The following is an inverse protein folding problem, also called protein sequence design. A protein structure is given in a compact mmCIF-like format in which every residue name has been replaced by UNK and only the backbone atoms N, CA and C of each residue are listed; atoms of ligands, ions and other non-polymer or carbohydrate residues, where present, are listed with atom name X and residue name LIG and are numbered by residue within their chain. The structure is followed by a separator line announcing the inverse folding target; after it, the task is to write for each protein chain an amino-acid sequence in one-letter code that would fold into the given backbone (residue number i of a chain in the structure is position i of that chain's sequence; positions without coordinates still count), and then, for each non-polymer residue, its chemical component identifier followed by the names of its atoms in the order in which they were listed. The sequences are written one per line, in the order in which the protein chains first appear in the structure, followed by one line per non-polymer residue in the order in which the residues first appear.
data_IF_069727888181
#
_entry.id   IF_069727888181
#
_cell.length_a   1.000
_cell.length_b   1.000
_cell.length_c   1.000
_cell.angle_alpha   90.00
_cell.angle_beta   90.00
_cell.angle_gamma   90.00
#
_symmetry.space_group_name_H-M   'P 1'
#
loop_
_entity.id
_entity.type
_entity.pdbx_description
1 polymer ?
#
# COMPACT_ATOMS: atom_id res chain seq x y z
N UNK A 1 -17.61 41.70 -2.55
CA UNK A 1 -18.82 40.97 -1.02
C UNK A 1 -18.55 39.49 -0.71
N UNK A 2 -17.46 38.92 -1.16
CA UNK A 2 -16.44 37.50 -0.98
C UNK A 2 -15.62 37.57 0.38
N UNK A 3 -15.22 38.63 0.86
CA UNK A 3 -14.80 38.45 2.08
C UNK A 3 -15.31 38.21 3.05
N UNK A 4 -16.54 38.48 3.33
CA UNK A 4 -17.35 38.19 4.35
C UNK A 4 -17.94 36.91 4.82
N UNK A 5 -17.96 35.58 4.20
CA UNK A 5 -18.18 34.69 3.87
C UNK A 5 -17.20 33.52 4.69
N UNK A 6 -16.28 34.27 4.70
CA UNK A 6 -14.65 33.34 5.36
C UNK A 6 -14.48 33.35 6.97
N UNK A 7 -15.27 34.27 7.15
CA UNK A 7 -15.18 34.84 8.75
C UNK A 7 -16.14 33.72 9.78
N UNK A 8 -17.04 33.44 8.85
CA UNK A 8 -18.50 32.51 9.78
C UNK A 8 -17.78 31.23 9.84
N UNK A 9 -16.74 30.81 9.58
CA UNK A 9 -16.08 29.33 9.27
C UNK A 9 -14.45 29.36 9.60
N UNK A 10 -14.81 28.93 11.59
CA UNK A 10 -13.31 29.52 12.35
C UNK A 10 -12.25 28.90 11.79
N UNK A 11 -11.93 28.89 10.56
CA UNK A 11 -10.19 28.46 10.34
C UNK A 11 -9.24 29.69 10.47
N UNK A 12 -8.79 29.87 11.76
CA UNK A 12 -7.81 30.74 11.95
C UNK A 12 -6.77 30.38 10.81
N UNK A 13 -6.28 31.96 10.23
CA UNK A 13 -5.17 31.17 9.42
C UNK A 13 -3.98 30.94 10.73
N UNK A 14 -3.42 30.87 10.10
CA UNK A 14 -2.40 30.33 10.73
C UNK A 14 -1.01 31.05 10.60
N UNK A 15 -0.96 32.30 11.52
CA UNK A 15 0.22 33.00 11.31
C UNK A 15 1.25 32.37 11.25
N UNK A 16 2.12 32.30 10.38
CA UNK A 16 3.40 32.11 10.70
C UNK A 16 4.44 32.48 11.78
N UNK A 17 5.04 32.05 12.75
CA UNK A 17 5.47 32.63 13.91
C UNK A 17 6.86 33.37 13.39
N UNK A 18 6.50 34.43 14.02
CA UNK A 18 7.87 35.36 13.70
C UNK A 18 9.09 34.99 13.30
N UNK A 19 9.88 35.52 12.36
CA UNK A 19 11.38 34.93 11.99
C UNK A 19 12.31 35.28 13.05
N UNK A 20 12.90 34.82 13.86
CA UNK A 20 13.48 35.04 15.38
C UNK A 20 15.06 35.90 14.52
N UNK A 21 14.84 37.41 14.53
CA UNK A 21 16.38 37.61 14.06
C UNK A 21 17.04 37.71 15.58
N UNK A 22 18.49 37.80 15.03
CA UNK A 22 19.41 37.65 16.49
C UNK A 22 20.37 38.87 16.09
N UNK A 23 20.46 39.61 16.80
CA UNK A 23 21.24 40.64 16.81
C UNK A 23 22.72 40.92 16.93
N UNK A 24 23.26 39.56 17.21
CA UNK A 24 24.83 39.35 16.98
C UNK A 24 25.00 37.56 17.00
N UNK A 25 25.98 37.17 16.26
CA UNK A 25 26.64 35.71 16.43
C UNK A 25 26.71 35.52 17.39
N UNK A 26 26.93 35.79 18.89
CA UNK A 26 26.95 35.12 20.19
C UNK A 26 25.78 35.23 20.72
N UNK A 27 25.04 35.95 20.43
CA UNK A 27 23.43 35.71 21.30
C UNK A 27 22.73 34.93 20.44
N UNK A 28 23.20 34.11 18.89
CA UNK A 28 22.37 33.06 18.36
C UNK A 28 22.72 31.86 18.88
N UNK A 29 24.22 31.73 19.48
CA UNK A 29 24.61 30.65 19.68
C UNK A 29 24.29 30.67 21.65
N UNK A 30 24.17 31.57 21.77
CA UNK A 30 23.35 31.39 23.70
C UNK A 30 22.16 30.86 23.35
N UNK A 31 21.41 31.46 22.74
CA UNK A 31 19.93 30.91 22.47
C UNK A 31 19.66 29.05 22.08
N UNK A 32 20.70 29.34 20.92
CA UNK A 32 20.80 27.46 20.54
C UNK A 32 20.98 26.88 21.57
N UNK A 33 22.02 26.99 22.49
CA UNK A 33 22.35 26.54 23.72
C UNK A 33 21.42 26.25 24.79
N UNK A 34 20.55 27.10 24.98
CA UNK A 34 18.98 27.39 26.30
C UNK A 34 18.32 26.35 25.27
N UNK A 35 18.02 26.71 24.15
CA UNK A 35 17.02 25.84 23.59
C UNK A 35 17.25 24.14 23.49
N UNK A 36 18.66 23.80 23.16
CA UNK A 36 19.25 22.66 23.38
C UNK A 36 19.05 21.82 24.97
N UNK A 37 19.40 23.13 26.41
CA UNK A 37 19.09 22.29 27.42
C UNK A 37 17.84 22.13 27.39
N UNK A 38 16.99 23.12 26.98
CA UNK A 38 15.01 23.09 27.67
C UNK A 38 15.07 21.89 26.61
N UNK A 39 15.57 21.97 25.59
CA UNK A 39 14.96 20.62 24.64
C UNK A 39 15.64 18.73 25.31
N UNK A 40 16.39 19.27 26.06
CA UNK A 40 17.18 18.01 27.24
C UNK A 40 16.21 17.81 28.19
N UNK A 41 15.88 18.93 29.28
CA UNK A 41 15.33 18.95 30.10
C UNK A 41 13.35 18.47 29.91
N UNK A 42 13.24 19.00 28.86
CA UNK A 42 12.04 18.26 28.15
C UNK A 42 11.90 16.71 28.14
N UNK A 43 12.60 16.34 27.47
CA UNK A 43 13.32 14.60 27.31
C UNK A 43 13.46 14.16 28.26
N UNK A 44 13.94 14.31 29.29
CA UNK A 44 13.87 13.44 30.84
C UNK A 44 12.94 14.42 31.59
N UNK A 45 12.46 15.00 31.35
CA UNK A 45 10.81 15.29 31.92
C UNK A 45 9.97 14.20 31.29
N UNK A 46 9.91 14.25 29.93
CA UNK A 46 9.45 13.10 29.10
C UNK A 46 9.81 11.60 29.47
N UNK A 47 10.61 11.32 30.11
CA UNK A 47 11.46 10.17 30.27
C UNK A 47 11.07 9.65 31.57
N UNK A 48 11.15 10.59 32.58
CA UNK A 48 10.49 10.76 34.15
C UNK A 48 8.85 10.14 34.20
N UNK A 49 8.20 10.68 33.01
CA UNK A 49 7.19 10.24 33.07
C UNK A 49 6.56 8.98 32.18
N UNK A 50 7.83 7.95 32.52
CA UNK A 50 7.62 6.33 32.51
C UNK A 50 6.13 5.86 32.95
N UNK A 51 5.55 6.76 33.97
CA UNK A 51 4.14 6.43 34.70
C UNK A 51 2.88 6.01 33.59
N UNK A 52 2.90 6.84 32.57
CA UNK A 52 2.29 6.69 31.42
C UNK A 52 2.03 4.92 31.23
N UNK A 53 2.73 4.19 31.62
CA UNK A 53 2.19 2.79 30.76
C UNK A 53 0.31 2.45 31.45
N UNK A 54 0.85 3.10 32.96
CA UNK A 54 -0.38 2.64 33.56
C UNK A 54 -1.45 3.86 33.30
N UNK A 55 -1.21 5.21 32.61
CA UNK A 55 -2.23 6.27 32.80
C UNK A 55 -2.82 5.68 31.05
N UNK A 56 -2.20 5.24 29.86
CA UNK A 56 -2.02 5.22 28.87
C UNK A 56 -3.28 4.10 28.58
N UNK A 57 -3.47 2.75 29.70
CA UNK A 57 -3.86 1.59 29.64
C UNK A 57 -5.37 2.01 30.65
N UNK A 58 -5.40 3.13 31.19
CA UNK A 58 -6.70 3.61 31.43
C UNK A 58 -7.28 4.73 30.62
N UNK A 59 -6.75 5.15 29.97
CA UNK A 59 -7.15 6.74 28.62
C UNK A 59 -7.72 5.98 27.57
N UNK A 60 -7.49 4.73 27.36
CA UNK A 60 -8.28 3.71 25.61
C UNK A 60 -9.67 3.43 26.33
N UNK A 61 -10.22 3.72 27.30
CA UNK A 61 -11.26 2.92 27.59
C UNK A 61 -12.39 3.90 27.86
N UNK A 62 -11.68 5.11 27.42
CA UNK A 62 -12.39 6.30 27.25
C UNK A 62 -12.11 7.31 26.43
N UNK A 63 -11.46 6.86 25.10
CA UNK A 63 -11.76 6.92 23.78
C UNK A 63 -12.84 6.64 23.04
N UNK A 64 -13.86 7.58 22.30
CA UNK A 64 -14.71 7.04 21.72
C UNK A 64 -14.89 6.80 20.72
N UNK A 65 -13.40 7.05 19.89
CA UNK A 65 -13.28 6.48 18.13
C UNK A 65 -13.05 4.69 19.07
N UNK A 66 -12.63 4.47 19.97
CA UNK A 66 -12.35 2.84 19.81
C UNK A 66 -13.30 1.75 19.95
N UNK A 67 -13.54 0.87 18.85
CA UNK A 67 -14.54 0.00 19.30
C UNK A 67 -14.04 -1.08 19.85
N UNK A 68 -14.62 -1.99 20.92
CA UNK A 68 -14.76 -3.18 21.54
C UNK A 68 -12.45 -3.23 22.12
N UNK A 69 -12.30 -1.22 22.41
CA UNK A 69 -10.82 -1.17 22.66
C UNK A 69 -10.18 -1.29 21.52
N UNK A 70 -10.19 -1.46 20.29
CA UNK A 70 -9.70 -1.50 18.73
C UNK A 70 -10.04 -0.56 18.14
N UNK A 71 -9.16 0.22 17.45
CA UNK A 71 -8.94 1.29 16.60
C UNK A 71 -9.83 1.13 15.30
N UNK A 72 -10.88 0.71 14.81
CA UNK A 72 -11.10 0.54 13.49
C UNK A 72 -10.51 1.70 12.27
N UNK A 73 -9.79 1.17 11.15
CA UNK A 73 -9.12 2.08 10.17
C UNK A 73 -10.67 1.58 9.63
N UNK A 74 -10.94 2.88 8.54
CA UNK A 74 -12.15 2.48 7.48
C UNK A 74 -11.49 3.15 6.04
N UNK A 75 -11.47 2.02 5.12
CA UNK A 75 -10.87 2.54 4.13
C UNK A 75 -12.49 3.04 3.11
N UNK A 76 -13.17 3.24 3.37
CA UNK A 76 -14.59 3.65 2.67
C UNK A 76 -15.44 3.44 3.96
N UNK A 77 -16.94 4.14 3.99
CA UNK A 77 -17.85 3.86 4.86
C UNK A 77 -18.66 2.69 4.82
N UNK A 78 -18.86 1.80 6.27
CA UNK A 78 -18.68 0.47 6.32
C UNK A 78 -17.72 -0.95 5.71
N UNK A 79 -16.28 -0.34 5.12
CA UNK A 79 -15.57 -1.13 4.79
C UNK A 79 -14.49 -1.09 5.93
N UNK A 80 -13.99 -2.05 6.55
CA UNK A 80 -12.90 -1.69 7.10
C UNK A 80 -11.31 -2.11 6.76
N UNK A 81 -10.01 -2.05 7.23
CA UNK A 81 -9.16 -2.01 6.60
C UNK A 81 -8.72 -3.35 7.57
N UNK A 82 -9.18 -4.39 7.69
CA UNK A 82 -9.31 -5.72 8.55
C UNK A 82 -7.65 -6.25 9.33
N UNK A 83 -6.40 -6.06 8.14
CA UNK A 83 -5.25 -6.43 8.61
C UNK A 83 -4.39 -5.83 8.96
N UNK A 84 -4.63 -4.31 8.59
CA UNK A 84 -3.77 -3.12 9.17
C UNK A 84 -4.65 -2.79 10.41
N UNK A 85 -6.00 -3.02 10.78
CA UNK A 85 -6.50 -2.49 12.13
C UNK A 85 -5.59 -3.66 13.72
N UNK A 86 -5.57 -4.82 12.61
CA UNK A 86 -5.02 -5.94 13.41
C UNK A 86 -3.92 -5.98 13.65
N UNK A 87 -3.35 -5.42 13.14
CA UNK A 87 -1.86 -5.06 12.89
C UNK A 87 -1.29 -3.83 13.72
N UNK A 88 -1.73 -2.79 13.64
CA UNK A 88 -1.70 -1.81 14.58
C UNK A 88 -2.05 -1.92 16.62
N UNK A 89 -2.88 -2.93 16.45
CA UNK A 89 -3.60 -3.17 17.42
C UNK A 89 -2.45 -3.88 18.16
N UNK A 90 -2.08 -5.32 17.14
CA UNK A 90 -1.04 -6.39 17.47
C UNK A 90 0.58 -5.61 18.06
N UNK A 91 1.06 -4.34 17.40
CA UNK A 91 2.07 -3.63 17.91
C UNK A 91 1.46 -2.48 18.82
N UNK A 92 0.31 -2.06 19.04
CA UNK A 92 0.30 -1.07 20.27
C UNK A 92 -0.12 -2.33 21.54
N UNK A 93 -0.32 -3.40 21.36
CA UNK A 93 -0.01 -4.16 22.58
C UNK A 93 1.38 -4.82 23.10
N UNK A 94 1.93 -4.80 21.73
CA UNK A 94 3.36 -5.39 22.11
C UNK A 94 4.05 -4.32 22.65
N UNK A 95 3.40 -3.15 22.22
CA UNK A 95 4.61 -2.28 23.15
C UNK A 95 4.15 -2.19 24.35
N UNK A 96 3.01 -1.98 24.71
CA UNK A 96 2.14 -2.28 26.39
C UNK A 96 2.81 -3.00 27.02
N UNK A 97 2.85 -4.72 26.75
CA UNK A 97 3.90 -5.91 26.97
C UNK A 97 4.76 -5.37 27.32
N UNK A 98 5.74 -5.05 26.47
CA UNK A 98 7.37 -4.43 26.61
C UNK A 98 7.03 -3.57 27.97
N UNK A 99 6.45 -2.14 28.18
CA UNK A 99 6.64 -0.98 28.68
C UNK A 99 5.70 -1.75 30.13
N UNK A 100 4.92 -2.82 30.37
CA UNK A 100 4.88 -3.55 31.48
C UNK A 100 6.04 -4.37 31.80
N UNK A 101 7.38 -4.62 31.20
CA UNK A 101 7.88 -5.62 31.64
C UNK A 101 7.52 -7.44 31.28
N UNK A 102 6.42 -7.13 30.66
CA UNK A 102 5.88 -8.46 30.42
C UNK A 102 6.68 -9.05 29.39
N UNK A 103 6.69 -10.49 29.43
CA UNK A 103 7.10 -11.48 27.98
C UNK A 103 6.71 -11.60 26.80
N UNK A 104 7.30 -10.72 25.67
CA UNK A 104 6.76 -10.56 24.45
C UNK A 104 6.76 -12.02 23.52
N UNK A 105 5.57 -12.78 24.11
CA UNK A 105 5.72 -13.84 23.25
C UNK A 105 4.56 -13.88 22.09
N UNK A 106 5.05 -14.79 21.05
CA UNK A 106 4.19 -15.02 19.96
C UNK A 106 2.84 -15.38 19.79
N UNK A 107 2.25 -16.09 20.86
CA UNK A 107 0.90 -15.86 21.08
C UNK A 107 0.19 -15.00 21.61
N UNK A 108 0.33 -14.38 22.99
CA UNK A 108 0.18 -13.12 22.41
C UNK A 108 0.05 -11.70 21.89
N UNK A 109 0.95 -11.88 20.99
CA UNK A 109 0.70 -11.06 19.79
C UNK A 109 -0.29 -11.17 18.67
N UNK A 110 -0.60 -12.48 18.44
CA UNK A 110 -1.46 -13.63 17.44
C UNK A 110 -2.34 -13.51 18.31
N UNK A 111 -2.93 -13.60 19.78
CA UNK A 111 -4.21 -13.04 20.00
C UNK A 111 -4.85 -12.08 20.14
N UNK A 112 -3.83 -10.83 20.20
CA UNK A 112 -4.05 -9.64 20.26
C UNK A 112 -4.27 -8.98 18.72
N UNK A 113 -3.84 -9.14 17.50
CA UNK A 113 -4.07 -9.53 16.20
C UNK A 113 -5.73 -10.09 15.66
N UNK A 114 -5.96 -11.40 16.30
CA UNK A 114 -7.66 -11.90 15.57
C UNK A 114 -8.55 -11.34 16.79
N UNK A 115 -8.21 -10.98 17.79
CA UNK A 115 -8.96 -10.06 18.44
C UNK A 115 -9.45 -8.65 17.59
N UNK A 116 -8.60 -8.01 16.94
CA UNK A 116 -8.51 -6.42 16.49
C UNK A 116 -8.86 -7.11 15.27
N UNK A 117 -8.94 -8.43 14.47
CA UNK A 117 -9.23 -8.79 13.37
C UNK A 117 -10.41 -8.74 13.09
N UNK A 118 -11.19 -9.70 14.10
CA UNK A 118 -12.81 -9.78 14.56
C UNK A 118 -13.65 -8.71 14.58
N UNK A 119 -13.07 -8.02 15.64
CA UNK A 119 -13.37 -6.53 15.45
C UNK A 119 -13.76 -5.64 14.57
N UNK A 120 -13.04 -5.66 13.23
CA UNK A 120 -12.78 -5.10 12.43
C UNK A 120 -13.82 -5.90 11.74
N UNK A 121 -13.71 -6.78 11.25
CA UNK A 121 -15.23 -8.17 10.22
C UNK A 121 -16.60 -7.69 11.19
N UNK A 122 -16.52 -7.54 12.17
CA UNK A 122 -17.40 -7.27 12.66
C UNK A 122 -18.35 -5.78 12.46
N UNK A 123 -17.83 -5.21 12.53
CA UNK A 123 -17.98 -3.81 11.84
C UNK A 123 -17.98 -3.04 10.77
N UNK A 124 -16.97 -3.57 10.09
CA UNK A 124 -16.46 -3.24 8.98
C UNK A 124 -16.97 -4.30 7.76
N UNK A 125 -17.27 -5.36 7.60
CA UNK A 125 -17.15 -6.69 6.89
C UNK A 125 -17.47 -6.13 5.40
N UNK A 126 -18.59 -5.34 5.31
CA UNK A 126 -19.10 -5.17 3.62
C UNK A 126 -19.66 -6.33 2.77
N UNK A 127 -19.68 -7.28 3.92
CA UNK A 127 -20.66 -8.67 3.29
C UNK A 127 -19.56 -9.55 2.75
N UNK A 128 -18.28 -9.22 3.00
CA UNK A 128 -17.15 -10.35 2.33
C UNK A 128 -16.85 -11.00 3.97
N UNK A 129 -16.18 -12.50 3.54
CA UNK A 129 -16.11 -13.40 4.28
C UNK A 129 -14.88 -13.04 5.54
N UNK A 130 -14.89 -13.64 6.83
CA UNK A 130 -13.45 -13.68 7.16
C UNK A 130 -12.26 -14.44 6.58
N UNK A 131 -11.60 -13.74 6.31
CA UNK A 131 -9.92 -14.25 5.41
C UNK A 131 -9.24 -13.96 6.17
N UNK A 132 -9.03 -14.74 7.32
CA UNK A 132 -7.86 -14.66 8.75
C UNK A 132 -6.51 -15.66 7.88
N UNK A 133 -5.61 -14.85 7.62
CA UNK A 133 -3.95 -15.95 7.56
C UNK A 133 -3.99 -16.90 8.25
N UNK A 134 -3.49 -18.18 7.48
CA UNK A 134 -2.82 -19.13 8.24
C UNK A 134 -1.94 -19.33 9.60
N UNK A 135 -2.29 -20.38 9.96
CA UNK A 135 -1.26 -19.94 11.38
C UNK A 135 0.38 -19.48 11.23
N UNK A 136 0.75 -20.58 10.09
CA UNK A 136 2.21 -20.03 9.61
C UNK A 136 2.21 -18.45 9.39
N UNK A 137 1.44 -17.74 8.80
CA UNK A 137 1.89 -16.77 8.66
C UNK A 137 1.32 -15.66 9.99
N UNK A 138 0.48 -15.82 10.69
CA UNK A 138 0.31 -15.56 11.53
C UNK A 138 1.41 -15.46 12.77
N UNK A 139 2.29 -16.93 12.82
CA UNK A 139 3.25 -16.82 13.43
C UNK A 139 4.64 -16.01 13.12
N UNK A 140 4.61 -15.97 11.86
CA UNK A 140 5.63 -14.69 11.09
C UNK A 140 5.43 -13.81 10.91
N UNK A 141 3.96 -12.86 11.31
CA UNK A 141 3.79 -11.54 11.05
C UNK A 141 4.13 -11.58 12.78
N UNK A 142 3.83 -12.22 13.89
CA UNK A 142 4.28 -12.25 15.13
C UNK A 142 5.31 -11.98 15.71
N UNK A 143 6.55 -12.86 14.87
CA UNK A 143 7.60 -12.14 14.92
C UNK A 143 8.01 -11.13 14.37
N UNK A 144 7.52 -10.72 13.58
CA UNK A 144 8.15 -9.59 12.98
C UNK A 144 7.67 -8.50 13.78
N UNK A 145 6.07 -7.99 13.95
CA UNK A 145 5.77 -7.28 15.21
C UNK A 145 6.24 -7.26 16.67
N UNK A 146 7.03 -8.86 16.80
CA UNK A 146 7.83 -8.71 17.99
C UNK A 146 9.61 -7.92 17.82
N UNK A 147 9.82 -8.34 16.53
CA UNK A 147 11.30 -7.69 16.53
C UNK A 147 10.82 -5.77 16.25
N UNK A 148 9.51 -5.38 15.28
CA UNK A 148 9.75 -3.97 15.71
C UNK A 148 9.16 -3.81 16.66
N UNK A 149 8.69 -4.18 17.91
CA UNK A 149 8.77 -3.77 19.04
C UNK A 149 9.95 -3.36 20.23
N UNK A 150 10.53 -4.76 19.70
CA UNK A 150 12.15 -4.45 20.52
C UNK A 150 13.58 -3.87 19.84
N UNK A 151 13.39 -3.57 18.12
CA UNK A 151 14.17 -2.43 17.71
C UNK A 151 13.54 -1.26 17.68
N UNK A 152 12.34 -0.99 17.80
CA UNK A 152 12.37 0.44 18.33
C UNK A 152 12.73 1.30 19.31
N UNK A 153 14.00 1.76 19.25
CA UNK A 153 14.46 3.10 20.13
C UNK A 153 12.69 3.59 20.71
N UNK A 154 12.77 3.58 22.05
CA UNK A 154 12.06 4.40 22.43
C UNK A 154 11.61 5.74 22.15
N UNK A 155 11.38 6.33 20.90
CA UNK A 155 10.84 7.66 21.30
C UNK A 155 9.64 7.45 21.25
N UNK A 156 8.79 7.72 22.49
CA UNK A 156 7.75 7.67 23.53
C UNK A 156 6.53 8.03 22.27
N UNK A 157 5.80 6.71 21.88
CA UNK A 157 4.66 6.83 21.23
C UNK A 157 3.24 8.07 22.05
N UNK A 158 3.90 8.96 22.29
CA UNK A 158 3.40 9.74 22.81
C UNK A 158 3.41 11.14 22.39
N UNK A 159 2.42 11.50 22.23
CA UNK A 159 2.07 12.69 21.23
C UNK A 159 2.23 12.89 19.80
N UNK A 160 1.18 13.00 18.68
CA UNK A 160 1.38 13.85 17.87
C UNK A 160 1.98 13.68 16.57
N UNK A 161 0.97 12.16 15.95
CA UNK A 161 0.74 12.04 14.37
C UNK A 161 -0.43 12.70 14.26
N UNK A 162 -0.52 13.93 13.65
CA UNK A 162 -2.12 13.96 13.12
C UNK A 162 -2.77 12.94 12.24
N UNK A 163 -4.27 13.11 12.78
CA UNK A 163 -4.30 11.71 12.21
C UNK A 163 -4.64 11.66 10.25
N UNK A 164 -3.88 10.41 9.82
CA UNK A 164 -3.73 10.02 8.82
C UNK A 164 -2.08 10.54 7.84
N UNK A 165 -1.16 10.74 8.75
CA UNK A 165 0.00 10.97 8.10
C UNK A 165 1.11 9.49 8.50
N UNK A 166 1.43 8.57 7.47
CA UNK A 166 2.40 7.81 8.44
C UNK A 166 3.33 8.21 8.88
N UNK A 167 4.23 7.40 9.38
CA UNK A 167 6.09 8.25 10.20
C UNK A 167 7.16 7.78 9.19
N UNK A 168 8.00 8.47 9.31
CA UNK A 168 9.09 8.14 8.23
C UNK A 168 9.51 6.77 8.14
N UNK A 169 9.60 5.88 9.45
CA UNK A 169 9.88 4.77 10.20
C UNK A 169 9.10 4.07 9.06
N UNK A 170 7.86 4.09 9.48
CA UNK A 170 6.64 3.31 8.90
C UNK A 170 6.62 3.35 6.86
N UNK A 171 6.80 4.38 6.74
CA UNK A 171 6.97 4.69 4.74
C UNK A 171 8.39 3.80 4.33
N UNK A 172 9.17 3.98 5.61
CA UNK A 172 9.99 2.99 5.23
C UNK A 172 10.39 1.66 5.61
N UNK A 173 9.45 1.22 6.66
CA UNK A 173 8.88 -0.10 6.65
C UNK A 173 8.54 -0.75 5.46
N UNK A 174 7.32 0.12 5.14
CA UNK A 174 6.67 -0.40 4.05
C UNK A 174 7.70 -0.52 2.69
N UNK A 175 8.28 0.55 2.10
CA UNK A 175 9.18 0.94 1.11
C UNK A 175 10.28 -0.66 1.28
N UNK A 176 10.54 -1.16 2.56
CA UNK A 176 11.59 -2.32 2.05
C UNK A 176 10.90 -3.69 2.21
N UNK A 177 9.75 -3.43 2.54
CA UNK A 177 8.63 -4.88 2.37
C UNK A 177 8.65 -5.68 1.19
N UNK A 178 8.23 -5.02 0.09
CA UNK A 178 8.65 -5.61 -1.31
C UNK A 178 9.70 -5.80 -1.79
N UNK A 179 11.08 -4.59 -1.40
CA UNK A 179 12.80 -5.38 -1.93
C UNK A 179 13.70 -6.07 -1.20
N UNK A 180 13.47 -6.46 -0.04
CA UNK A 180 14.00 -7.79 1.13
C UNK A 180 13.25 -8.80 -0.18
N UNK A 181 11.98 -9.15 0.21
CA UNK A 181 11.80 -9.97 -1.16
C UNK A 181 12.24 -10.11 -2.54
N UNK A 182 12.05 -8.98 -3.28
CA UNK A 182 12.73 -9.28 -4.52
C UNK A 182 14.16 -9.48 -4.57
N UNK A 183 15.00 -8.78 -3.62
CA UNK A 183 16.26 -9.02 -3.52
C UNK A 183 16.70 -10.27 -2.97
N UNK A 184 15.62 -11.21 -2.20
CA UNK A 184 15.80 -12.60 -1.75
C UNK A 184 15.79 -13.31 -3.01
N UNK A 185 14.36 -13.16 -3.60
CA UNK A 185 14.28 -13.70 -5.29
C UNK A 185 15.47 -13.44 -6.11
N UNK A 186 15.49 -12.39 -6.55
CA UNK A 186 16.61 -12.16 -7.23
C UNK A 186 18.65 -12.81 -6.82
N UNK A 187 18.62 -12.77 -5.89
CA UNK A 187 19.60 -13.35 -5.07
C UNK A 187 19.08 -15.29 -5.67
N UNK A 188 18.52 -15.37 -5.08
CA UNK A 188 17.95 -17.00 -5.39
C UNK A 188 18.24 -17.93 -7.37
N UNK A 189 17.95 -16.52 -7.76
CA UNK A 189 18.37 -16.95 -9.36
C UNK A 189 19.63 -16.77 -9.71
N UNK A 190 20.53 -15.97 -9.18
CA UNK A 190 21.93 -16.09 -8.85
C UNK A 190 22.20 -17.59 -8.37
N UNK A 191 22.10 -17.82 -7.20
CA UNK A 191 22.89 -18.61 -6.08
C UNK A 191 22.49 -20.33 -6.77
N UNK A 192 21.15 -20.15 -7.13
CA UNK A 192 20.63 -21.86 -6.73
C UNK A 192 19.67 -22.04 -8.54
N UNK A 193 19.79 -21.79 -9.78
CA UNK A 193 19.05 -21.81 -10.88
C UNK A 193 18.25 -23.05 -11.08
N UNK A 194 19.01 -24.39 -10.36
CA UNK A 194 18.39 -25.34 -10.15
C UNK A 194 18.31 -26.08 -9.36
N UNK A 195 17.51 -25.08 -8.09
CA UNK A 195 16.53 -25.66 -7.33
C UNK A 195 15.65 -25.73 -7.21
N UNK A 196 14.58 -26.49 -7.02
CA UNK A 196 12.84 -27.09 -7.05
C UNK A 196 12.25 -25.68 -7.31
N UNK A 197 12.58 -25.03 -6.42
CA UNK A 197 11.70 -23.33 -6.79
C UNK A 197 11.87 -23.01 -7.90
N UNK A 198 13.39 -22.96 -8.44
CA UNK A 198 13.45 -22.10 -9.43
C UNK A 198 12.81 -22.66 -10.52
N UNK A 199 12.98 -24.34 -10.64
CA UNK A 199 12.28 -25.24 -11.68
C UNK A 199 11.20 -25.22 -11.80
N UNK A 200 10.56 -24.99 -10.83
CA UNK A 200 8.50 -24.52 -10.77
C UNK A 200 8.47 -22.99 -10.92
N UNK A 201 9.21 -21.96 -10.76
CA UNK A 201 9.04 -20.73 -11.42
C UNK A 201 9.07 -20.62 -12.70
N UNK A 202 10.01 -21.71 -13.51
CA UNK A 202 10.35 -21.58 -14.79
C UNK A 202 9.23 -22.44 -14.90
N UNK A 203 8.62 -23.02 -14.44
CA UNK A 203 7.73 -24.43 -15.42
C UNK A 203 6.81 -23.11 -15.36
N UNK A 204 6.18 -22.41 -14.22
CA UNK A 204 5.35 -21.81 -14.24
C UNK A 204 4.91 -20.70 -15.62
N UNK A 205 6.21 -19.88 -15.61
CA UNK A 205 6.27 -18.85 -16.44
C UNK A 205 6.53 -19.46 -18.23
N UNK A 206 6.95 -20.34 -18.36
CA UNK A 206 6.78 -21.56 -19.56
C UNK A 206 5.03 -21.46 -19.83
N UNK A 207 4.59 -22.18 -19.25
CA UNK A 207 2.89 -22.53 -18.91
C UNK A 207 2.53 -20.75 -19.36
N UNK A 208 2.93 -19.81 -18.82
CA UNK A 208 2.11 -18.58 -18.75
C UNK A 208 2.62 -18.33 -20.23
N UNK A 209 3.90 -18.04 -20.55
CA UNK A 209 4.84 -18.06 -21.85
C UNK A 209 3.47 -18.85 -23.11
N UNK A 210 3.59 -20.36 -22.94
CA UNK A 210 2.76 -21.07 -23.81
C UNK A 210 0.85 -20.09 -23.79
N UNK A 211 0.43 -20.09 -23.03
CA UNK A 211 -0.79 -19.28 -22.78
C UNK A 211 -0.93 -18.41 -23.67
N UNK A 212 0.50 -17.16 -23.15
CA UNK A 212 -0.12 -16.36 -24.04
C UNK A 212 0.31 -16.59 -25.63
N UNK A 213 1.07 -17.30 -26.13
CA UNK A 213 1.42 -17.43 -27.62
C UNK A 213 0.29 -18.49 -28.42
N UNK A 214 -0.83 -19.35 -27.56
CA UNK A 214 -1.91 -19.41 -28.40
C UNK A 214 -2.89 -18.21 -28.06
N UNK A 215 -3.20 -17.65 -27.06
CA UNK A 215 -3.87 -16.10 -26.98
C UNK A 215 -3.66 -15.95 -28.10
N UNK A 216 -2.27 -14.99 -28.47
CA UNK A 216 -2.04 -14.48 -29.74
C UNK A 216 -2.25 -14.82 -30.73
N UNK A 217 -2.29 -16.56 -31.08
CA UNK A 217 -2.21 -16.92 -32.23
C UNK A 217 -4.01 -16.99 -32.55
N UNK A 218 -5.00 -17.07 -31.55
CA UNK A 218 -6.31 -16.73 -31.52
C UNK A 218 -6.57 -15.62 -31.69
N UNK A 219 -6.05 -14.82 -31.66
CA UNK A 219 -6.68 -13.04 -31.35
C UNK A 219 -6.04 -13.01 -33.12
N UNK A 220 -5.21 -13.12 -33.39
CA UNK A 220 -4.76 -13.26 -34.88
C UNK A 220 -5.58 -13.68 -35.96
N UNK A 221 -5.97 -14.98 -35.57
CA UNK A 221 -7.08 -15.90 -36.30
C UNK A 221 -7.97 -15.23 -36.29
N UNK A 222 -8.95 -14.53 -35.04
CA UNK A 222 -10.33 -13.99 -35.07
C UNK A 222 -10.33 -12.71 -35.91
N UNK A 223 -9.08 -11.86 -35.73
CA UNK A 223 -8.54 -10.90 -36.42
C UNK A 223 -9.24 -10.90 -37.93
N UNK A 224 -8.52 -12.08 -38.16
CA UNK A 224 -7.90 -12.75 -39.84
C UNK A 224 -9.56 -12.65 -40.32
N UNK A 225 -10.10 -13.34 -39.81
CA UNK A 225 -11.51 -14.76 -40.05
C UNK A 225 -12.67 -12.89 -40.20
N UNK A 226 -12.50 -12.12 -39.38
CA UNK A 226 -13.75 -10.46 -39.58
C UNK A 226 -13.12 -10.32 -40.96
N UNK A 227 -11.91 -10.10 -40.89
CA UNK A 227 -11.77 -9.34 -42.11
C UNK A 227 -12.04 -9.98 -43.96
N UNK A 228 -12.24 -11.62 -43.63
CA UNK A 228 -12.64 -12.50 -45.01
C UNK A 228 -13.97 -12.26 -44.60
N UNK A 229 -14.75 -12.57 -43.65
CA UNK A 229 -16.16 -12.40 -43.50
C UNK A 229 -16.77 -10.72 -44.38
N UNK A 230 -15.96 -9.48 -43.68
CA UNK A 230 -16.40 -8.67 -44.23
C UNK A 230 -15.85 -8.53 -45.34
N UNK A 231 -15.11 -9.03 -46.09
CA UNK A 231 -15.65 -9.02 -48.20
C UNK A 231 -16.16 -10.04 -48.24
N UNK A 232 -16.42 -11.16 -47.64
CA UNK A 232 -17.65 -12.11 -48.12
C UNK A 232 -19.11 -11.34 -48.23
N UNK A 233 -19.62 -10.34 -47.46
CA UNK A 233 -20.50 -10.21 -46.93
C UNK A 233 -21.01 -8.70 -48.34
N UNK A 234 -19.66 -7.73 -47.99
CA UNK A 234 -19.73 -6.57 -48.50
C UNK A 234 -19.13 -6.19 -49.75
N UNK A 235 -18.48 -7.26 -49.97
CA UNK A 235 -17.45 -7.26 -51.66
C UNK A 235 -16.21 -6.74 -51.56
N UNK A 236 -16.26 -5.46 -50.82
CA UNK A 236 -14.78 -5.02 -50.15
C UNK A 236 -13.88 -5.04 -48.63
N UNK A 237 -12.63 -5.21 -48.55
CA UNK A 237 -12.39 -5.59 -47.09
C UNK A 237 -11.85 -4.53 -46.02
N UNK A 238 -12.93 -4.67 -44.72
CA UNK A 238 -12.51 -3.55 -44.01
C UNK A 238 -11.40 -3.07 -43.75
N UNK A 239 -11.02 -1.96 -43.02
CA UNK A 239 -9.99 -1.56 -43.22
C UNK A 239 -8.99 -1.45 -42.15
N UNK A 240 -7.93 -1.63 -42.17
CA UNK A 240 -7.07 -1.60 -40.56
C UNK A 240 -7.53 -1.01 -39.71
N UNK A 241 -8.04 0.47 -40.13
CA UNK A 241 -8.30 0.97 -38.67
C UNK A 241 -9.82 0.61 -38.06
N UNK A 242 -10.73 0.38 -39.28
CA UNK A 242 -12.18 -0.03 -38.31
C UNK A 242 -11.72 -1.82 -37.66
N UNK A 243 -10.75 -2.73 -38.36
CA UNK A 243 -10.13 -3.86 -36.95
C UNK A 243 -9.54 -3.33 -36.20
N UNK A 244 -8.78 -2.54 -36.10
CA UNK A 244 -8.06 -1.66 -34.76
C UNK A 244 -9.40 -1.30 -33.82
N UNK A 245 -10.24 -0.32 -34.12
CA UNK A 245 -11.31 -0.21 -33.88
C UNK A 245 -11.85 -1.68 -32.97
N UNK A 246 -12.60 -2.04 -33.42
CA UNK A 246 -13.46 -3.33 -32.98
C UNK A 246 -12.75 -4.38 -32.21
N UNK A 247 -11.57 -4.71 -32.72
CA UNK A 247 -10.81 -5.61 -31.86
C UNK A 247 -10.01 -4.76 -30.38
N UNK A 248 -10.24 -3.12 -30.45
CA UNK A 248 -9.21 -2.50 -28.95
C UNK A 248 -7.70 -2.96 -28.96
N UNK A 249 -7.16 -3.15 -30.70
CA UNK A 249 -5.61 -3.19 -30.76
C UNK A 249 -4.76 -2.01 -31.83
N UNK A 250 -4.06 -2.44 -32.10
CA UNK A 250 -2.92 -1.36 -32.60
C UNK A 250 -3.16 -1.77 -34.09
N UNK A 251 -2.90 -0.68 -34.91
CA UNK A 251 -2.49 -1.43 -36.71
C UNK A 251 -1.95 -2.20 -36.69
N UNK A 252 -0.92 -2.14 -36.03
CA UNK A 252 0.18 -2.83 -35.97
C UNK A 252 0.00 -4.33 -35.93
N UNK A 253 -0.92 -4.14 -34.96
CA UNK A 253 -1.43 -5.76 -34.06
C UNK A 253 -2.06 -6.28 -35.28
N UNK A 254 -2.78 -5.57 -36.32
CA UNK A 254 -4.03 -6.25 -37.20
C UNK A 254 -3.25 -6.73 -38.71
N UNK A 255 -2.07 -5.22 -38.84
CA UNK A 255 -1.32 -5.95 -39.78
C UNK A 255 -0.36 -7.24 -39.85
N UNK A 256 0.29 -7.22 -38.48
CA UNK A 256 1.02 -8.89 -38.07
C UNK A 256 -0.35 -9.89 -38.49
N UNK A 257 -1.19 -10.00 -37.87
CA UNK A 257 -2.62 -10.59 -38.05
C UNK A 257 -2.51 -11.15 -39.98
N UNK A 258 -2.55 -9.83 -39.88
CA UNK A 258 -2.69 -9.97 -41.52
C UNK A 258 -1.47 -10.96 -42.59
N UNK A 259 -0.63 -10.44 -42.10
CA UNK A 259 0.85 -11.07 -42.50
C UNK A 259 0.89 -12.66 -42.51
N UNK A 260 0.28 -12.58 -41.29
CA UNK A 260 0.45 -14.24 -40.65
C UNK A 260 -0.60 -14.94 -41.23
N UNK A 261 -1.65 -14.76 -41.73
CA UNK A 261 -2.80 -15.15 -42.75
C UNK A 261 -2.48 -15.41 -44.17
N UNK A 262 -1.24 -14.38 -44.30
CA UNK A 262 -1.13 -14.19 -46.14
C UNK A 262 -2.93 -13.40 -46.40
N UNK A 263 -2.90 -12.24 -45.92
CA UNK A 263 -3.65 -11.61 -46.65
C UNK A 263 -3.24 -10.29 -46.77
N UNK A 264 -3.57 -10.21 -48.17
CA UNK A 264 -2.68 -8.37 -48.65
C UNK A 264 -3.99 -8.15 -49.01
N UNK A 265 -4.05 -6.89 -48.02
CA UNK A 265 -5.25 -5.91 -48.24
C UNK A 265 -4.95 -4.95 -49.83
N UNK A 266 -6.04 -4.22 -50.58
CA UNK A 266 -5.68 -3.29 -51.71
C UNK A 266 -5.24 -2.31 -51.33
N UNK A 267 -4.41 -2.14 -51.52
CA UNK A 267 -3.33 -0.43 -51.62
C UNK A 267 -4.04 0.62 -52.10
N UNK A 268 -4.62 1.78 -51.38
CA UNK A 268 -5.19 3.00 -51.79
C UNK A 268 -6.36 3.19 -50.53
N UNK A 269 -6.47 4.64 -50.83
CA UNK A 269 -7.90 5.09 -50.70
C UNK A 269 -9.20 4.88 -50.79
N UNK A 270 -10.21 4.23 -50.11
CA UNK A 270 -11.75 3.83 -50.49
C UNK A 270 -12.01 4.38 -51.11
N UNK A 271 -13.10 4.47 -52.27
CA UNK A 271 -13.40 5.32 -53.24
C UNK A 271 -14.70 5.91 -52.80
N UNK A 272 -14.58 7.20 -52.34
CA UNK A 272 -15.42 7.98 -51.38
C UNK A 272 -14.74 8.52 -50.32
N UNK A 273 -13.78 8.46 -50.16
CA UNK A 273 -13.44 8.85 -49.30
C UNK A 273 -12.23 10.25 -49.29
N UNK A 274 -12.77 11.56 -49.99
CA UNK A 274 -12.56 12.44 -50.57
C UNK A 274 -13.15 13.36 -50.20
N UNK A 275 -12.23 14.54 -49.10
CA UNK A 275 -12.60 15.91 -48.99
C UNK A 275 -13.94 16.14 -49.84
#
# INVERSE_FOLDING_TARGET
MIRQVRDLVGTGQYEAAPRQQFKSGRELINAVKTRREEAQAFKALAQDVDVDAEISAGLDQYDPELIDGVRVLWITEGTAARDETAFRHALKTGHRLRAAGQRLTDAAIIDAYEHAYKVAQTHGSAGRPAELPPMRDRQTMARRVRGYVIQSKSTAYSVSSAPGKATSSERKALATMGRRGGKKAAQRWKTAPDSDYAKQERAKLAVANENRKTSAAADSFAIASWLLKGKSETGEYPTVGEAAAEFSVSNRTVQRALSKAGIVLPTGRRKGDRP
#
